data_IF_780516638545
#
_entry.id   IF_780516638545
#
_cell.length_a   1.000
_cell.length_b   1.000
_cell.length_c   1.000
_cell.angle_alpha   90.00
_cell.angle_beta   90.00
_cell.angle_gamma   90.00
#
_symmetry.space_group_name_H-M   'P 1'
#
loop_
_entity.id
_entity.type
_entity.pdbx_description
1 polymer ?
#
# COMPACT_ATOMS: atom_id res chain seq x y z
N UNK A 1 -11.26 -26.63 -31.33
CA UNK A 1 -10.43 -28.16 -30.97
C UNK A 1 -8.85 -27.14 -30.31
N UNK A 2 -8.28 -26.47 -31.08
CA UNK A 2 -7.12 -25.82 -30.67
C UNK A 2 -7.44 -25.40 -29.23
N UNK A 3 -8.48 -25.07 -28.36
CA UNK A 3 -8.23 -23.88 -26.88
C UNK A 3 -8.27 -25.11 -26.06
N UNK A 4 -9.46 -26.65 -26.42
CA UNK A 4 -9.04 -27.63 -25.30
C UNK A 4 -7.41 -28.26 -25.34
N UNK A 5 -7.03 -27.87 -26.48
CA UNK A 5 -5.68 -28.61 -26.38
C UNK A 5 -4.76 -28.39 -25.73
N UNK A 6 -4.79 -26.61 -26.04
CA UNK A 6 -3.65 -25.18 -25.39
C UNK A 6 -4.44 -25.78 -24.03
N UNK A 7 -5.60 -25.53 -23.39
CA UNK A 7 -6.08 -25.69 -22.10
C UNK A 7 -5.19 -26.53 -21.63
N UNK A 8 -5.48 -28.10 -22.00
CA UNK A 8 -4.83 -28.85 -21.67
C UNK A 8 -3.39 -29.27 -21.34
N UNK A 9 -2.91 -28.55 -21.80
CA UNK A 9 -1.38 -28.29 -22.19
C UNK A 9 -0.80 -27.70 -20.78
N UNK A 10 -1.89 -26.05 -20.97
CA UNK A 10 -1.56 -25.13 -19.34
C UNK A 10 -1.80 -26.30 -18.31
N UNK A 11 -2.73 -27.37 -18.29
CA UNK A 11 -2.82 -27.73 -17.26
C UNK A 11 -2.14 -28.78 -17.14
N UNK A 12 -1.26 -29.46 -17.58
CA UNK A 12 -0.77 -30.92 -17.79
C UNK A 12 0.44 -30.12 -17.28
N UNK A 13 1.46 -29.44 -17.23
CA UNK A 13 2.55 -28.57 -17.12
C UNK A 13 2.77 -28.63 -15.50
N UNK A 14 3.74 -29.10 -15.04
CA UNK A 14 4.15 -29.53 -12.97
C UNK A 14 4.41 -27.56 -12.53
N UNK A 15 4.37 -26.53 -13.32
CA UNK A 15 4.79 -25.58 -13.00
C UNK A 15 2.98 -24.48 -12.84
N UNK A 16 2.64 -25.01 -14.00
CA UNK A 16 1.70 -24.63 -14.50
C UNK A 16 0.28 -25.15 -13.62
N UNK A 17 0.01 -26.84 -12.67
CA UNK A 17 -1.21 -26.84 -12.32
C UNK A 17 -1.27 -26.33 -10.71
N UNK A 18 -0.22 -24.88 -10.50
CA UNK A 18 -0.39 -24.42 -9.59
C UNK A 18 -0.03 -22.70 -9.84
N UNK A 19 -0.56 -22.80 -10.88
CA UNK A 19 -0.96 -21.20 -11.34
C UNK A 19 -2.81 -20.76 -10.83
N UNK A 20 -2.37 -19.76 -10.80
CA UNK A 20 -4.04 -19.13 -10.52
C UNK A 20 -5.19 -19.30 -11.78
N UNK A 21 -4.95 -18.89 -12.82
CA UNK A 21 -5.71 -19.68 -14.05
C UNK A 21 -5.72 -20.92 -14.15
N UNK A 22 -5.06 -21.79 -14.05
CA UNK A 22 -5.51 -23.43 -14.08
C UNK A 22 -5.90 -24.23 -13.20
N UNK A 23 -5.65 -23.16 -11.87
CA UNK A 23 -6.05 -23.92 -10.86
C UNK A 23 -7.26 -23.96 -10.75
N UNK A 24 -8.43 -22.22 -10.93
CA UNK A 24 -9.43 -22.37 -11.03
C UNK A 24 -10.19 -22.41 -12.14
N UNK A 25 -9.42 -23.02 -13.23
CA UNK A 25 -10.25 -23.33 -14.61
C UNK A 25 -10.39 -22.06 -15.53
N UNK A 26 -9.54 -20.80 -15.66
CA UNK A 26 -9.81 -19.87 -16.06
C UNK A 26 -9.25 -19.86 -17.23
N UNK A 27 -9.43 -20.94 -18.17
CA UNK A 27 -8.44 -20.75 -19.90
C UNK A 27 -9.50 -20.82 -20.56
N UNK A 28 -9.83 -20.34 -22.03
CA UNK A 28 -10.08 -20.67 -22.75
C UNK A 28 -11.76 -19.72 -22.92
N UNK A 29 -12.64 -20.46 -22.66
CA UNK A 29 -14.37 -19.81 -22.60
C UNK A 29 -14.59 -18.90 -21.29
N UNK A 30 -13.54 -18.88 -20.42
CA UNK A 30 -13.62 -18.11 -18.96
C UNK A 30 -12.07 -16.76 -18.94
N UNK A 31 -11.66 -17.12 -20.27
CA UNK A 31 -10.04 -15.85 -19.93
C UNK A 31 -10.42 -14.56 -19.85
N UNK A 32 -11.80 -14.34 -19.44
CA UNK A 32 -12.11 -12.96 -19.28
C UNK A 32 -12.55 -13.02 -17.42
N UNK A 33 -12.21 -14.11 -16.85
CA UNK A 33 -12.51 -13.89 -15.55
C UNK A 33 -11.47 -12.85 -15.07
N UNK A 34 -9.90 -13.06 -14.93
CA UNK A 34 -8.78 -12.26 -14.73
C UNK A 34 -9.01 -11.20 -15.17
N UNK A 35 -9.26 -10.59 -16.12
CA UNK A 35 -9.52 -9.38 -16.77
C UNK A 35 -10.35 -8.91 -15.76
N UNK A 36 -11.80 -9.49 -15.18
CA UNK A 36 -12.43 -8.61 -14.34
C UNK A 36 -12.28 -9.01 -13.46
N UNK A 37 -11.75 -9.40 -12.50
CA UNK A 37 -11.03 -9.32 -11.25
C UNK A 37 -9.85 -8.28 -11.38
N UNK A 38 -9.04 -7.59 -12.46
CA UNK A 38 -8.19 -6.62 -12.27
C UNK A 38 -8.99 -5.33 -12.65
N UNK A 39 -10.35 -5.46 -12.84
CA UNK A 39 -11.23 -4.79 -13.38
C UNK A 39 -11.81 -3.68 -11.66
N UNK A 40 -12.44 -5.18 -10.61
CA UNK A 40 -12.75 -5.12 -9.49
C UNK A 40 -11.53 -4.52 -8.79
N UNK A 41 -10.51 -4.71 -8.71
CA UNK A 41 -9.29 -4.49 -8.24
C UNK A 41 -9.10 -3.14 -8.43
N UNK A 42 -9.47 -2.29 -9.40
CA UNK A 42 -8.91 -1.15 -9.50
C UNK A 42 -10.49 -0.02 -9.02
N UNK A 43 -11.31 -0.79 -9.35
CA UNK A 43 -12.55 -0.16 -8.71
C UNK A 43 -12.41 0.07 -6.83
N UNK A 44 -11.85 -1.07 -6.57
CA UNK A 44 -11.06 -1.22 -5.39
C UNK A 44 -10.28 0.24 -5.03
N UNK A 45 -9.38 0.50 -5.98
CA UNK A 45 -8.19 1.80 -5.97
C UNK A 45 -9.10 2.79 -5.56
N UNK A 46 -10.27 2.85 -6.66
CA UNK A 46 -10.75 4.63 -6.44
C UNK A 46 -11.68 4.54 -4.90
N UNK A 47 -12.07 3.39 -4.74
CA UNK A 47 -12.89 3.89 -3.61
C UNK A 47 -11.88 3.52 -1.83
N UNK A 48 -10.83 3.00 -2.46
CA UNK A 48 -9.38 3.32 -1.08
C UNK A 48 -9.44 4.16 -0.96
N UNK A 49 -9.36 5.32 -1.80
CA UNK A 49 -8.75 6.13 -2.44
C UNK A 49 -9.60 7.37 -1.73
N UNK A 50 -10.91 7.62 -1.75
CA UNK A 50 -12.07 8.27 -0.79
C UNK A 50 -11.81 8.02 0.49
N UNK A 51 -11.91 7.11 0.93
CA UNK A 51 -12.32 6.00 2.35
C UNK A 51 -10.85 6.35 2.92
N UNK A 52 -9.60 6.29 2.54
CA UNK A 52 -8.43 6.13 3.44
C UNK A 52 -7.76 7.31 3.19
N UNK A 53 -8.37 8.17 2.37
CA UNK A 53 -8.11 9.91 2.02
C UNK A 53 -9.07 10.77 3.07
N UNK A 54 -10.43 10.26 3.19
CA UNK A 54 -11.04 10.89 4.40
C UNK A 54 -10.40 10.11 5.72
N UNK A 55 -10.12 9.15 5.35
CA UNK A 55 -9.54 9.10 7.25
C UNK A 55 -8.19 9.92 7.26
N UNK A 56 -7.34 10.14 6.22
CA UNK A 56 -6.50 10.75 6.32
C UNK A 56 -6.47 12.17 7.04
N UNK A 57 -7.29 12.88 6.66
CA UNK A 57 -7.87 14.13 6.64
C UNK A 57 -8.33 14.04 8.32
N UNK A 58 -9.05 13.24 8.68
CA UNK A 58 -10.08 13.53 9.94
C UNK A 58 -8.61 13.07 10.79
N UNK A 59 -8.13 11.73 10.53
CA UNK A 59 -7.74 11.27 11.77
C UNK A 59 -6.56 10.87 11.77
N UNK A 60 -5.76 11.74 10.57
CA UNK A 60 -4.03 11.69 10.68
C UNK A 60 -3.37 10.89 9.63
N UNK A 61 -2.74 11.15 9.69
CA UNK A 61 -1.78 10.32 8.00
C UNK A 61 -1.41 8.61 8.60
N UNK A 62 -0.79 8.83 10.14
CA UNK A 62 -0.58 7.88 10.33
C UNK A 62 -1.71 6.83 10.53
N UNK A 63 -2.83 6.94 11.18
CA UNK A 63 -4.11 5.68 11.24
C UNK A 63 -4.41 4.86 10.37
N UNK A 64 -4.42 6.59 9.26
CA UNK A 64 -4.94 5.78 7.91
C UNK A 64 -3.76 5.16 6.81
N UNK A 65 -2.42 5.16 7.43
CA UNK A 65 -1.81 4.24 6.64
C UNK A 65 -1.61 2.98 7.08
N UNK A 66 -1.84 2.88 9.03
CA UNK A 66 -2.26 1.41 9.28
C UNK A 66 -3.26 0.90 8.83
N UNK A 67 -4.23 1.44 8.88
CA UNK A 67 -5.48 1.18 8.52
C UNK A 67 -5.38 0.32 7.20
N UNK A 68 -5.14 1.07 6.00
CA UNK A 68 -5.01 0.72 4.77
C UNK A 68 -3.91 -0.54 4.41
N UNK A 69 -3.12 -0.09 5.58
CA UNK A 69 -1.88 -1.64 5.03
C UNK A 69 -2.28 -3.03 6.13
N UNK A 70 -3.31 -3.00 6.82
CA UNK A 70 -3.87 -4.00 7.43
C UNK A 70 -4.94 -4.32 7.11
N UNK A 71 -5.76 -3.74 6.22
CA UNK A 71 -6.82 -4.25 5.08
C UNK A 71 -6.20 -4.66 4.14
N UNK A 72 -5.22 -4.35 3.62
CA UNK A 72 -4.44 -4.87 2.54
C UNK A 72 -3.93 -6.49 2.83
N UNK A 73 -3.24 -6.45 3.79
CA UNK A 73 -2.69 -7.61 4.52
C UNK A 73 -3.58 -8.62 4.51
N UNK A 74 -5.19 -8.31 5.63
CA UNK A 74 -5.87 -9.24 5.55
C UNK A 74 -6.46 -9.55 4.65
N UNK A 75 -6.97 -8.53 3.58
CA UNK A 75 -7.46 -9.32 2.14
C UNK A 75 -6.40 -10.00 1.55
N UNK A 76 -4.98 -9.73 1.61
CA UNK A 76 -4.11 -10.24 0.63
C UNK A 76 -4.04 -11.76 0.84
N UNK A 77 -3.54 -12.18 2.49
CA UNK A 77 -3.83 -13.25 3.03
C UNK A 77 -5.43 -13.99 3.03
N UNK A 78 -6.38 -13.49 2.76
CA UNK A 78 -8.08 -13.87 2.55
C UNK A 78 -7.89 -14.72 1.15
N UNK A 79 -7.10 -13.91 0.15
CA UNK A 79 -6.92 -14.28 -1.05
C UNK A 79 -6.03 -15.29 -1.59
N UNK A 80 -5.82 -15.85 -0.73
CA UNK A 80 -4.81 -17.30 -0.66
C UNK A 80 -5.68 -18.38 -0.46
N UNK A 81 -6.96 -18.23 0.09
CA UNK A 81 -7.97 -19.09 0.90
C UNK A 81 -9.25 -19.27 -0.39
N UNK A 82 -9.16 -18.18 -1.30
CA UNK A 82 -10.26 -17.91 -2.24
C UNK A 82 -10.31 -19.36 -3.09
N UNK A 83 -11.61 -20.10 -3.27
CA UNK A 83 -11.84 -21.27 -4.07
C UNK A 83 -12.93 -21.01 -5.33
N UNK A 84 -13.46 -19.87 -4.75
CA UNK A 84 -14.54 -19.46 -5.99
C UNK A 84 -14.28 -18.09 -6.35
N UNK A 85 -14.07 -17.69 -8.04
CA UNK A 85 -14.34 -16.65 -8.57
C UNK A 85 -14.39 -15.50 -7.79
N UNK A 86 -15.89 -15.47 -7.39
CA UNK A 86 -16.26 -14.21 -6.63
C UNK A 86 -16.00 -14.13 -4.80
N UNK A 87 -15.57 -15.40 -4.18
CA UNK A 87 -14.02 -14.65 -2.63
C UNK A 87 -12.95 -14.19 -3.73
N UNK A 88 -12.38 -14.45 -5.03
CA UNK A 88 -11.09 -14.07 -5.15
C UNK A 88 -11.28 -12.49 -5.41
N UNK A 89 -12.27 -12.42 -5.91
CA UNK A 89 -12.91 -10.88 -6.85
C UNK A 89 -13.24 -9.96 -5.26
N UNK A 90 -13.87 -10.40 -4.10
CA UNK A 90 -14.28 -9.50 -3.39
C UNK A 90 -12.60 -9.03 -2.64
N UNK A 91 -12.14 -10.68 -2.54
CA UNK A 91 -10.60 -10.26 -1.61
C UNK A 91 -9.88 -9.08 -2.41
N UNK A 92 -9.72 -9.03 -4.08
CA UNK A 92 -9.17 -8.53 -4.83
C UNK A 92 -9.57 -6.91 -4.69
N UNK A 93 -11.04 -6.96 -4.57
CA UNK A 93 -11.51 -5.26 -4.03
C UNK A 93 -10.86 -4.72 -3.07
N UNK A 94 -10.70 -5.57 -1.73
CA UNK A 94 -10.25 -5.10 -0.87
C UNK A 94 -8.97 -5.00 -0.28
N UNK A 95 -8.23 -5.70 -1.41
CA UNK A 95 -6.45 -5.62 -1.45
C UNK A 95 -6.25 -4.17 -2.69
N UNK A 96 -7.48 -3.73 -3.47
CA UNK A 96 -7.29 -2.99 -4.21
C UNK A 96 -7.23 -1.60 -3.07
N UNK A 97 -8.36 -1.59 -2.56
CA UNK A 97 -8.34 -0.51 -1.58
C UNK A 97 -6.93 0.19 -1.20
N UNK A 98 -6.30 -0.82 -1.06
CA UNK A 98 -4.65 -0.87 -0.04
C UNK A 98 -3.88 -0.36 -1.09
N UNK A 99 -3.97 -0.59 -2.38
CA UNK A 99 -3.05 -0.61 -3.63
C UNK A 99 -2.27 0.67 -3.45
N UNK A 100 -2.83 1.80 -3.40
CA UNK A 100 -1.71 3.04 -3.67
C UNK A 100 -1.84 3.79 -2.17
N UNK A 101 -2.76 3.47 -1.80
CA UNK A 101 -3.67 3.97 -0.01
C UNK A 101 -1.80 3.70 0.74
N UNK A 102 -1.47 2.49 0.55
CA UNK A 102 -0.50 1.61 1.80
C UNK A 102 1.00 2.58 1.61
N UNK A 103 1.11 3.15 0.54
CA UNK A 103 2.20 4.06 0.55
C UNK A 103 2.16 5.81 0.49
N UNK A 104 1.12 6.21 -0.39
CA UNK A 104 0.64 7.48 -0.59
C UNK A 104 0.74 8.34 0.75
N UNK A 105 0.03 7.60 2.26
CA UNK A 105 0.03 8.14 3.19
C UNK A 105 1.32 8.60 3.98
N UNK A 106 2.13 7.06 3.48
CA UNK A 106 4.04 8.07 4.27
C UNK A 106 5.11 8.46 3.39
N UNK A 107 3.91 8.57 2.22
CA UNK A 107 5.07 9.38 1.31
C UNK A 107 4.55 11.26 1.27
N UNK A 108 2.91 11.71 1.52
CA UNK A 108 2.60 12.69 2.11
C UNK A 108 3.11 13.03 3.06
N UNK A 109 3.59 11.94 4.58
CA UNK A 109 4.10 12.75 5.60
C UNK A 109 5.61 13.23 5.31
N UNK A 110 6.08 12.25 4.57
CA UNK A 110 7.70 12.35 4.26
C UNK A 110 7.79 13.67 3.83
N UNK A 111 6.98 14.11 2.82
CA UNK A 111 6.99 15.57 1.85
C UNK A 111 6.44 16.75 2.85
N UNK A 112 6.22 16.30 3.81
CA UNK A 112 5.57 17.68 4.73
C UNK A 112 6.75 17.77 5.69
N UNK A 113 7.57 16.75 6.11
CA UNK A 113 9.09 17.64 6.91
C UNK A 113 9.99 17.71 6.31
N UNK A 114 10.17 17.27 4.45
CA UNK A 114 11.33 17.72 3.79
C UNK A 114 11.24 19.13 3.01
N UNK A 115 11.97 19.85 3.00
CA UNK A 115 12.27 21.11 2.89
C UNK A 115 11.86 21.17 1.64
N UNK A 116 11.21 22.28 0.54
CA UNK A 116 10.76 22.87 -0.84
C UNK A 116 12.36 22.17 -1.58
N UNK A 117 13.25 22.34 -1.31
CA UNK A 117 14.61 22.73 -2.38
C UNK A 117 14.83 21.15 -2.50
N UNK A 118 14.50 19.74 -1.43
CA UNK A 118 14.86 18.63 -1.91
C UNK A 118 13.88 17.97 -1.74
N UNK A 119 12.30 18.09 -1.90
CA UNK A 119 10.93 17.83 -1.83
C UNK A 119 10.86 16.70 -3.15
N UNK A 120 11.15 17.43 -4.27
CA UNK A 120 11.16 16.42 -5.89
C UNK A 120 12.18 15.08 -5.68
N UNK A 121 13.28 15.61 -5.07
CA UNK A 121 14.55 14.41 -5.08
C UNK A 121 13.92 13.47 -4.04
N UNK A 122 13.66 13.74 -3.12
CA UNK A 122 12.95 12.89 -2.21
C UNK A 122 12.02 12.01 -2.35
N UNK A 123 10.58 12.33 -2.99
CA UNK A 123 9.60 12.15 -4.10
C UNK A 123 10.22 11.35 -5.03
N UNK A 124 10.93 11.38 -5.77
CA UNK A 124 10.96 10.81 -7.13
C UNK A 124 11.59 9.52 -6.99
N UNK A 125 13.45 9.89 -5.90
CA UNK A 125 13.96 8.53 -5.45
C UNK A 125 13.46 7.66 -4.37
N UNK A 126 12.05 7.92 -3.81
CA UNK A 126 11.92 6.28 -3.29
C UNK A 126 11.65 5.99 -3.74
N UNK A 127 10.44 6.39 -4.66
CA UNK A 127 9.99 5.60 -5.73
C UNK A 127 10.06 4.66 -6.27
N UNK A 128 11.29 5.54 -6.76
CA UNK A 128 12.30 5.10 -8.13
C UNK A 128 13.05 3.76 -7.38
N UNK A 129 13.63 3.93 -6.09
CA UNK A 129 14.43 2.88 -5.17
C UNK A 129 13.51 1.59 -4.60
N UNK A 130 12.08 1.85 -4.41
CA UNK A 130 11.84 0.79 -3.44
C UNK A 130 10.39 0.27 -4.82
N UNK A 131 10.17 0.72 -5.18
CA UNK A 131 9.32 0.08 -6.13
C UNK A 131 10.02 -0.79 -7.63
N UNK A 132 11.08 -0.12 -8.34
CA UNK A 132 12.33 -1.03 -9.24
C UNK A 132 12.66 -2.15 -8.49
N UNK A 133 13.34 -2.24 -7.01
CA UNK A 133 13.36 -3.05 -6.00
C UNK A 133 12.42 -4.13 -6.41
N UNK A 134 11.40 -4.00 -5.92
CA UNK A 134 10.31 -4.78 -5.60
C UNK A 134 9.76 -5.79 -6.88
N UNK A 135 9.81 -4.74 -7.78
CA UNK A 135 9.19 -4.84 -9.45
C UNK A 135 10.10 -6.35 -10.13
N UNK A 136 11.62 -5.96 -9.75
CA UNK A 136 12.40 -6.62 -9.90
C UNK A 136 12.65 -7.75 -9.38
N UNK A 137 12.57 -7.80 -8.00
CA UNK A 137 12.70 -8.74 -7.03
C UNK A 137 11.62 -9.94 -7.12
N UNK A 138 10.09 -8.96 -7.33
CA UNK A 138 8.69 -10.49 -7.40
C UNK A 138 9.14 -11.43 -8.29
N UNK A 139 9.38 -11.31 -9.48
CA UNK A 139 9.28 -12.59 -10.64
C UNK A 139 10.02 -13.37 -10.36
N UNK A 140 11.20 -13.53 -9.36
CA UNK A 140 12.31 -14.39 -8.69
C UNK A 140 11.61 -14.88 -7.80
N UNK A 141 10.29 -14.29 -6.92
CA UNK A 141 10.36 -14.59 -5.58
C UNK A 141 8.44 -15.80 -6.22
N UNK A 142 8.36 -14.98 -7.27
CA UNK A 142 7.29 -16.09 -8.06
C UNK A 142 7.45 -17.25 -8.74
N UNK A 143 9.01 -17.36 -9.61
CA UNK A 143 9.50 -18.15 -9.72
C UNK A 143 9.68 -19.40 -8.50
N UNK A 144 10.67 -18.71 -7.59
CA UNK A 144 10.93 -19.54 -6.67
C UNK A 144 9.72 -20.51 -5.85
N UNK A 145 8.57 -19.32 -5.79
CA UNK A 145 7.69 -20.07 -4.88
C UNK A 145 7.07 -21.02 -5.45
N UNK A 146 6.67 -20.86 -7.12
CA UNK A 146 5.79 -21.45 -7.68
C UNK A 146 4.36 -21.78 -7.09
N UNK A 147 3.62 -21.34 -6.32
CA UNK A 147 2.43 -21.85 -6.07
C UNK A 147 2.07 -20.51 -5.50
N UNK A 148 1.02 -19.57 -6.29
CA UNK A 148 -0.09 -18.74 -6.47
C UNK A 148 -0.28 -17.96 -4.54
N UNK A 149 -0.74 -18.88 -3.71
CA UNK A 149 -1.62 -19.09 -2.50
C UNK A 149 -0.44 -18.81 -1.51
N UNK A 150 0.68 -18.92 -1.69
CA UNK A 150 2.39 -18.90 -0.80
C UNK A 150 2.34 -17.87 -1.24
N UNK A 151 2.39 -17.27 -2.71
CA UNK A 151 2.99 -15.81 -3.19
C UNK A 151 1.74 -14.73 -3.04
N UNK A 152 0.77 -15.00 -2.75
CA UNK A 152 -0.30 -14.10 -2.10
C UNK A 152 -0.19 -13.85 -0.42
N UNK A 153 0.36 -14.60 0.49
CA UNK A 153 0.71 -14.33 1.74
C UNK A 153 2.14 -14.02 1.94
N UNK A 154 2.98 -14.32 1.28
CA UNK A 154 4.55 -13.74 0.88
C UNK A 154 4.23 -12.11 0.53
N UNK A 155 3.41 -11.32 -0.53
CA UNK A 155 3.55 -10.69 -0.92
C UNK A 155 3.02 -9.54 0.33
N UNK A 156 1.82 -10.07 1.25
CA UNK A 156 1.07 -9.58 1.69
C UNK A 156 1.68 -9.03 2.96
N UNK A 157 2.50 -9.50 3.54
CA UNK A 157 3.94 -9.67 5.07
C UNK A 157 4.57 -8.76 5.01
N UNK A 158 5.17 -7.78 4.08
CA UNK A 158 5.46 -6.13 4.40
C UNK A 158 4.74 -5.28 4.61
N UNK A 159 3.39 -5.62 4.65
CA UNK A 159 2.04 -4.48 4.54
C UNK A 159 2.38 -4.50 6.49
N UNK A 160 2.60 -5.41 6.95
CA UNK A 160 3.26 -5.66 8.51
C UNK A 160 3.65 -4.09 9.11
N UNK A 161 4.44 -4.15 8.59
CA UNK A 161 5.65 -2.98 8.59
C UNK A 161 4.84 -2.06 9.02
N UNK A 162 3.76 -1.00 8.32
CA UNK A 162 3.11 -0.05 8.96
C UNK A 162 2.27 -0.53 10.23
N UNK A 163 2.28 -1.23 10.94
CA UNK A 163 1.95 -1.59 12.18
C UNK A 163 3.38 -0.78 13.28
N UNK A 164 3.87 -0.96 12.58
CA UNK A 164 5.13 -0.21 13.30
C UNK A 164 5.47 1.43 13.42
N UNK A 165 5.17 1.62 12.31
CA UNK A 165 5.19 3.14 12.14
C UNK A 165 4.80 4.34 13.04
N UNK A 166 3.72 3.83 13.90
CA UNK A 166 3.62 5.05 15.16
C UNK A 166 4.30 4.74 15.69
N UNK A 167 5.23 4.17 16.10
CA UNK A 167 5.94 4.68 17.16
C UNK A 167 7.27 4.83 16.86
N UNK A 168 7.84 4.78 15.60
CA UNK A 168 8.79 5.42 15.20
C UNK A 168 8.82 6.90 14.42
N UNK A 169 7.70 6.65 13.57
CA UNK A 169 7.06 8.02 13.05
C UNK A 169 6.32 8.93 13.51
N UNK A 170 6.77 10.81 14.20
CA UNK A 170 5.58 11.12 14.43
C UNK A 170 4.30 11.76 13.61
N UNK A 171 3.68 11.93 13.77
CA UNK A 171 2.21 12.37 12.92
C UNK A 171 2.58 14.02 12.79
N UNK A 172 1.51 13.86 11.24
CA UNK A 172 2.54 15.31 10.56
C UNK A 172 2.33 16.48 11.44
N UNK A 173 2.63 17.15 11.67
CA UNK A 173 2.83 18.42 12.26
C UNK A 173 1.78 19.80 12.04
N UNK A 174 1.74 19.63 10.51
CA UNK A 174 0.90 20.53 9.78
C UNK A 174 -0.76 19.62 9.70
N UNK A 175 -0.76 18.68 9.95
CA UNK A 175 -2.24 18.64 10.12
C UNK A 175 -2.43 18.77 11.82
N UNK A 176 -1.26 18.18 12.72
CA UNK A 176 -2.19 18.54 13.71
C UNK A 176 -2.06 19.89 14.08
N UNK A 177 -1.22 20.88 13.47
CA UNK A 177 -2.06 22.78 13.39
C UNK A 177 -2.90 22.94 12.79
N UNK A 178 -3.81 22.29 11.89
CA UNK A 178 -4.84 22.05 11.28
C UNK A 178 -5.65 21.59 12.07
N UNK A 179 -5.90 20.41 13.04
CA UNK A 179 -6.86 20.69 13.92
C UNK A 179 -6.45 20.94 15.50
N UNK A 180 -6.27 22.06 15.32
CA UNK A 180 -5.71 23.19 16.87
C UNK A 180 -5.08 22.57 17.77
N UNK A 181 -4.27 21.40 17.60
CA UNK A 181 -3.46 20.35 18.36
C UNK A 181 -2.02 20.64 17.98
N UNK A 182 -1.96 22.26 18.43
CA UNK A 182 -0.27 23.07 18.26
C UNK A 182 0.38 22.60 19.26
N UNK A 183 0.20 22.28 20.93
CA UNK A 183 1.29 22.27 21.55
C UNK A 183 1.86 20.49 20.91
N UNK A 184 1.24 19.93 20.67
CA UNK A 184 1.58 18.63 19.86
C UNK A 184 2.97 18.64 18.67
N UNK A 185 2.34 19.95 17.90
CA UNK A 185 2.90 20.19 16.54
C UNK A 185 4.44 20.59 17.03
N UNK A 186 4.53 21.52 18.05
CA UNK A 186 5.91 22.35 18.52
C UNK A 186 6.38 21.64 19.54
N UNK A 187 6.03 20.34 20.05
CA UNK A 187 6.21 19.31 20.41
C UNK A 187 7.86 18.60 19.77
N UNK A 188 6.82 17.88 18.65
CA UNK A 188 7.39 17.67 17.52
C UNK A 188 8.37 18.46 16.56
N UNK A 189 8.31 19.96 16.51
CA UNK A 189 9.15 20.47 15.66
C UNK A 189 10.57 20.99 16.71
N UNK A 190 10.53 20.82 18.06
CA UNK A 190 11.52 20.96 19.05
C UNK A 190 12.40 19.56 18.47
N UNK A 191 11.50 18.54 18.40
CA UNK A 191 12.83 17.52 18.55
C UNK A 191 13.32 17.28 17.15
N UNK A 192 13.17 17.81 15.71
CA UNK A 192 13.58 18.07 14.81
C UNK A 192 14.95 18.89 14.89
N UNK A 193 14.53 20.56 16.14
CA UNK A 193 15.49 20.96 16.09
C UNK A 193 16.76 20.91 16.66
N UNK A 194 16.44 19.59 17.42
CA UNK A 194 18.07 18.77 17.96
C UNK A 194 18.92 18.24 17.51
N UNK A 195 17.39 17.92 16.43
CA UNK A 195 18.12 16.63 15.64
C UNK A 195 18.96 17.13 14.53
N UNK A 196 18.31 18.36 13.71
CA UNK A 196 19.10 19.41 12.63
C UNK A 196 19.92 20.37 13.32
N UNK A 197 20.03 20.48 14.93
CA UNK A 197 21.33 21.77 15.46
C UNK A 197 20.33 22.68 14.76
N UNK A 198 19.30 23.21 14.87
CA UNK A 198 18.76 24.46 13.82
C UNK A 198 18.00 24.95 15.22
N UNK A 199 17.80 26.48 15.74
CA UNK A 199 17.05 26.88 16.44
C UNK A 199 16.49 27.88 15.55
N UNK A 200 14.68 27.58 15.94
CA UNK A 200 13.41 28.03 15.10
C UNK A 200 13.11 29.49 15.67
N UNK A 201 13.02 31.03 15.53
CA UNK A 201 12.79 31.77 16.43
C UNK A 201 10.95 31.34 17.18
N UNK A 202 11.65 31.76 18.06
CA UNK A 202 10.36 31.28 19.37
C UNK A 202 9.20 32.33 19.07
N UNK A 203 9.72 33.45 18.46
CA UNK A 203 7.91 34.14 18.03
C UNK A 203 7.37 33.38 16.98
N UNK A 204 7.78 32.57 16.08
CA UNK A 204 7.29 31.58 15.16
C UNK A 204 6.22 30.59 15.96
N UNK A 205 6.58 30.26 16.83
CA UNK A 205 5.99 29.38 17.72
C UNK A 205 4.56 29.63 18.59
N UNK A 206 4.79 30.96 18.93
CA UNK A 206 3.77 32.44 19.50
C UNK A 206 2.79 31.88 18.06
N UNK A 207 2.84 32.69 17.25
CA UNK A 207 2.44 33.28 16.32
C UNK A 207 1.26 32.00 15.57
N UNK A 208 1.83 30.66 15.96
CA UNK A 208 1.26 29.37 15.36
C UNK A 208 0.21 29.15 16.73
N UNK A 209 0.52 29.63 17.63
CA UNK A 209 -0.54 29.46 19.30
C UNK A 209 -1.75 30.33 18.99
N UNK A 210 -1.82 31.54 18.00
CA UNK A 210 -2.68 32.82 17.77
C UNK A 210 -3.65 32.60 17.17
N UNK A 211 -3.83 31.61 16.10
CA UNK A 211 -4.23 31.46 14.99
C UNK A 211 -5.11 29.96 15.21
#
# INVERSE_FOLDING_TARGET
MRCAMLGRFFISTPTSVRALQSNLNWVCAQDTLPTLAQAIFFCGAIVGGLVFGWVADHFGRIPALVGTNLTGFVAGVATAFASTFWQFAICRFFVGLAFDNCFTMMYILVLEYVGPSWRTFVANMSIAIFFTLAASLLPWIAYYVANWQYLCVITSLPLLVAVITPWIVPESARWLVSQGRVDEAVVIMKRFEKINNKKVDPKLYQQLKVR
#
